data_IF_024534381947
#
_entry.id   IF_024534381947
#
_cell.length_a   1.000
_cell.length_b   1.000
_cell.length_c   1.000
_cell.angle_alpha   90.00
_cell.angle_beta   90.00
_cell.angle_gamma   90.00
#
_symmetry.space_group_name_H-M   'P 1'
#
loop_
_entity.id
_entity.type
_entity.pdbx_description
1 polymer ?
#
# COMPACT_ATOMS: atom_id res chain seq x y z
N UNK A 1 13.61 49.11 26.68
CA UNK A 1 11.94 48.58 26.72
C UNK A 1 10.94 48.62 25.69
N UNK A 2 10.02 47.42 25.63
CA UNK A 2 9.14 47.25 24.30
C UNK A 2 9.08 46.02 23.35
N UNK A 3 9.39 44.90 24.14
CA UNK A 3 8.42 44.02 23.86
C UNK A 3 7.23 43.30 22.41
N UNK A 4 7.16 41.93 22.18
CA UNK A 4 6.37 41.36 21.50
C UNK A 4 6.24 41.86 19.71
N UNK A 5 6.58 41.07 18.88
CA UNK A 5 5.60 39.00 19.17
C UNK A 5 6.33 38.45 18.11
N UNK A 6 6.38 36.92 18.33
CA UNK A 6 6.37 36.05 17.76
C UNK A 6 5.16 35.33 17.22
N UNK A 7 5.11 34.56 16.05
CA UNK A 7 3.49 33.56 15.74
C UNK A 7 3.39 34.19 14.58
N UNK A 8 4.10 34.03 13.47
CA UNK A 8 3.92 33.99 12.29
C UNK A 8 3.28 32.45 11.93
N UNK A 9 2.22 32.38 12.01
CA UNK A 9 1.26 30.69 11.88
C UNK A 9 1.28 29.54 11.40
N UNK A 10 1.71 28.60 11.45
CA UNK A 10 1.57 27.32 11.30
C UNK A 10 0.24 27.43 10.23
N UNK A 11 -0.48 27.77 8.37
CA UNK A 11 -1.05 27.96 7.81
C UNK A 11 -0.98 27.04 6.64
N UNK A 12 -0.07 26.36 6.61
CA UNK A 12 0.21 25.21 5.26
C UNK A 12 -0.34 24.06 5.45
N UNK A 13 -0.34 22.85 6.46
CA UNK A 13 -0.59 22.12 6.57
C UNK A 13 -1.87 20.93 6.79
N UNK A 14 -2.84 21.84 6.49
CA UNK A 14 -4.62 21.39 6.85
C UNK A 14 -5.28 21.33 5.36
N UNK A 15 -4.83 21.76 4.40
CA UNK A 15 -5.85 21.13 2.99
C UNK A 15 -5.91 20.02 2.32
N UNK A 16 -5.21 18.67 2.90
CA UNK A 16 -5.38 17.35 2.40
C UNK A 16 -6.22 16.35 2.84
N UNK A 17 -7.54 17.27 4.02
CA UNK A 17 -8.51 16.38 4.32
C UNK A 17 -9.85 15.97 3.80
N UNK A 18 -10.02 16.93 2.76
CA UNK A 18 -11.22 17.73 2.33
C UNK A 18 -11.34 15.98 1.54
N UNK A 19 -10.62 16.48 0.21
CA UNK A 19 -10.49 14.83 -0.76
C UNK A 19 -10.78 13.52 -0.29
N UNK A 20 -10.33 13.16 0.72
CA UNK A 20 -10.88 12.02 1.55
C UNK A 20 -11.97 11.58 1.78
N UNK A 21 -12.78 12.92 1.50
CA UNK A 21 -14.72 12.40 1.97
C UNK A 21 -14.97 12.46 0.73
N UNK A 22 -14.89 12.29 -0.09
CA UNK A 22 -15.60 12.10 -1.50
C UNK A 22 -15.55 10.89 -2.61
N UNK A 23 -16.48 10.13 -2.80
CA UNK A 23 -16.68 8.89 -3.28
C UNK A 23 -15.39 9.22 -4.77
N UNK A 24 -14.59 8.15 -4.61
CA UNK A 24 -13.82 7.75 -6.05
C UNK A 24 -14.62 7.70 -7.43
N UNK A 25 -15.40 6.97 -6.75
CA UNK A 25 -17.31 6.94 -8.09
C UNK A 25 -18.50 6.54 -6.71
N UNK A 26 -19.27 6.57 -7.49
CA UNK A 26 -20.44 6.60 -6.98
C UNK A 26 -21.66 5.70 -7.37
N UNK A 27 -21.34 5.29 -8.69
CA UNK A 27 -22.22 4.44 -9.68
C UNK A 27 -21.29 2.62 -10.13
N UNK A 28 -21.04 2.27 -8.84
CA UNK A 28 -20.37 0.90 -9.24
C UNK A 28 -21.54 -0.02 -9.52
N UNK A 29 -20.32 -0.63 -10.49
CA UNK A 29 -21.12 -1.86 -11.26
C UNK A 29 -20.82 -2.85 -10.43
N UNK A 30 -21.28 -4.15 -9.83
CA UNK A 30 -21.05 -5.55 -9.38
C UNK A 30 -20.31 -6.22 -10.24
N UNK A 31 -19.61 -7.36 -9.50
CA UNK A 31 -19.30 -8.54 -9.99
C UNK A 31 -18.44 -7.80 -11.67
N UNK A 32 -18.17 -7.11 -12.23
CA UNK A 32 -17.59 -6.92 -13.77
C UNK A 32 -16.03 -6.97 -13.68
N UNK A 33 -15.53 -6.88 -12.35
CA UNK A 33 -13.75 -7.31 -12.14
C UNK A 33 -13.53 -8.39 -11.51
N UNK A 34 -12.69 -9.57 -12.58
CA UNK A 34 -12.30 -10.48 -12.18
C UNK A 34 -11.42 -10.26 -10.50
N UNK A 35 -11.56 -11.16 -9.77
CA UNK A 35 -10.86 -10.92 -8.68
C UNK A 35 -9.29 -11.65 -8.92
N UNK A 36 -8.36 -10.69 -8.37
CA UNK A 36 -7.03 -11.30 -8.36
C UNK A 36 -6.60 -11.79 -6.91
N UNK A 37 -5.87 -12.93 -7.57
CA UNK A 37 -5.10 -13.77 -6.88
C UNK A 37 -3.48 -13.64 -6.73
N UNK A 38 -3.73 -13.16 -6.00
CA UNK A 38 -1.78 -12.85 -5.43
C UNK A 38 -0.46 -13.99 -5.71
N UNK A 39 0.47 -13.52 -6.09
CA UNK A 39 1.77 -14.55 -6.37
C UNK A 39 1.45 -15.59 -4.72
N UNK A 40 2.50 -16.90 -5.30
CA UNK A 40 2.53 -16.92 -3.62
C UNK A 40 3.93 -17.77 -3.64
N UNK A 41 4.56 -16.79 -2.52
CA UNK A 41 5.95 -17.13 -1.71
C UNK A 41 5.68 -18.63 -1.18
N UNK A 42 6.30 -19.54 -1.82
CA UNK A 42 6.33 -21.02 -1.01
C UNK A 42 7.16 -20.79 -0.19
N UNK A 43 7.54 -20.71 1.28
CA UNK A 43 8.17 -21.21 2.67
C UNK A 43 8.16 -22.01 3.29
N UNK A 44 7.27 -23.14 2.81
CA UNK A 44 7.14 -24.29 3.37
C UNK A 44 8.46 -25.31 4.12
N UNK A 45 9.54 -25.25 3.26
CA UNK A 45 10.48 -25.34 3.42
C UNK A 45 11.25 -24.41 4.99
N UNK A 46 10.85 -23.42 5.20
CA UNK A 46 11.50 -22.78 6.21
C UNK A 46 12.44 -21.07 5.24
N UNK A 47 13.16 -20.87 5.99
CA UNK A 47 14.23 -19.75 6.01
C UNK A 47 14.13 -18.21 6.08
N UNK A 48 14.84 -17.47 5.97
CA UNK A 48 14.28 -15.91 4.88
C UNK A 48 14.02 -15.49 4.13
N UNK A 49 13.24 -14.53 4.36
CA UNK A 49 13.05 -13.38 2.98
C UNK A 49 12.81 -12.18 3.03
N UNK A 50 13.72 -10.67 2.70
CA UNK A 50 13.67 -10.06 2.46
C UNK A 50 12.35 -8.87 1.65
N UNK A 51 11.16 -8.43 2.53
CA UNK A 51 10.39 -8.03 1.84
C UNK A 51 10.11 -6.38 1.75
N UNK A 52 10.18 -5.36 0.96
CA UNK A 52 9.76 -4.15 0.88
C UNK A 52 8.15 -3.47 0.69
N UNK A 53 8.02 -2.07 1.48
CA UNK A 53 6.91 -1.41 1.15
C UNK A 53 7.61 -0.20 0.42
N UNK A 54 6.25 -0.11 -0.73
CA UNK A 54 6.81 0.72 -1.95
C UNK A 54 5.45 1.20 -2.23
N UNK A 55 5.38 2.44 -3.50
CA UNK A 55 4.30 2.75 -4.07
C UNK A 55 3.77 1.48 -4.93
N UNK A 56 2.71 1.56 -5.45
CA UNK A 56 2.08 0.13 -6.25
C UNK A 56 0.65 1.43 -7.03
N UNK A 57 0.87 0.85 -8.32
CA UNK A 57 -0.25 0.87 -9.19
C UNK A 57 -1.43 0.05 -9.30
N UNK A 58 -2.74 0.58 -8.42
CA UNK A 58 -3.79 -0.41 -8.69
C UNK A 58 -4.94 0.27 -9.38
N UNK A 59 -5.47 -0.44 -10.15
CA UNK A 59 -7.28 -0.27 -11.20
C UNK A 59 -8.22 -1.16 -9.87
N UNK A 60 -9.16 -0.03 -9.66
CA UNK A 60 -10.29 -0.16 -9.01
C UNK A 60 -11.43 -0.90 -10.01
N UNK A 61 -11.26 -0.94 -11.27
CA UNK A 61 -12.18 -1.39 -12.21
C UNK A 61 -11.26 -2.04 -13.29
N UNK A 62 -11.90 -3.01 -13.82
CA UNK A 62 -11.56 -4.01 -14.56
C UNK A 62 -10.96 -3.50 -15.94
N UNK A 63 -10.77 -2.41 -16.76
CA UNK A 63 -11.12 -1.43 -17.72
C UNK A 63 -9.93 -0.39 -17.44
N UNK A 64 -9.91 -0.22 -15.93
CA UNK A 64 -8.82 0.59 -15.70
C UNK A 64 -8.95 1.96 -15.44
N UNK A 65 -10.58 2.50 -15.81
CA UNK A 65 -11.09 3.95 -15.80
C UNK A 65 -10.55 4.55 -14.39
N UNK A 66 -11.15 3.58 -13.03
CA UNK A 66 -10.62 4.35 -11.63
C UNK A 66 -9.29 3.33 -11.71
N UNK A 67 -7.96 4.23 -11.39
CA UNK A 67 -7.01 3.93 -10.84
C UNK A 67 -6.18 4.55 -9.99
N UNK A 68 -5.66 4.16 -9.16
CA UNK A 68 -4.77 5.59 -8.23
C UNK A 68 -3.25 4.47 -7.53
N UNK A 69 -2.95 5.23 -6.78
CA UNK A 69 -1.46 5.02 -6.18
C UNK A 69 -2.11 4.35 -4.66
N UNK A 70 -1.23 2.80 -4.59
CA UNK A 70 -1.16 2.36 -3.00
C UNK A 70 -0.02 2.08 -2.62
N UNK A 71 0.12 1.79 -1.34
CA UNK A 71 0.71 1.17 -0.93
C UNK A 71 1.28 -0.28 -0.57
N UNK A 72 1.95 -0.87 -1.54
CA UNK A 72 2.25 -2.45 -1.70
C UNK A 72 3.12 -3.26 -1.06
N UNK A 73 3.44 -4.25 -1.52
CA UNK A 73 4.56 -5.23 -0.87
C UNK A 73 5.03 -6.01 -1.92
N UNK A 74 6.12 -6.17 -1.99
CA UNK A 74 6.90 -7.48 -2.57
C UNK A 74 8.48 -7.89 -2.16
N UNK A 75 8.92 -8.58 -2.86
CA UNK A 75 10.40 -9.12 -2.40
C UNK A 75 10.87 -8.05 -2.58
N UNK A 76 12.55 -7.64 -1.93
CA UNK A 76 13.02 -6.67 -1.66
C UNK A 76 13.75 -6.55 -3.18
N UNK A 77 13.86 -5.80 -3.72
CA UNK A 77 14.19 -5.46 -5.48
C UNK A 77 13.45 -5.73 -6.58
N UNK A 78 11.75 -6.59 -5.97
CA UNK A 78 10.84 -6.30 -6.92
C UNK A 78 9.69 -5.62 -7.00
N UNK A 79 9.61 -5.83 -7.94
CA UNK A 79 7.62 -4.28 -8.07
C UNK A 79 6.63 -4.29 -7.03
N UNK A 80 6.38 -3.72 -6.11
CA UNK A 80 5.38 -3.71 -5.09
C UNK A 80 4.09 -3.67 -6.03
N UNK A 81 2.89 -5.04 -5.19
CA UNK A 81 2.22 -4.92 -5.36
C UNK A 81 0.66 -4.92 -4.63
N UNK A 82 -0.40 -4.38 -4.76
CA UNK A 82 -1.62 -4.53 -4.08
C UNK A 82 -2.72 -5.32 -4.79
N UNK A 83 -2.57 -6.59 -3.59
CA UNK A 83 -2.08 -6.85 -2.71
C UNK A 83 -0.77 -6.91 -3.29
N UNK A 84 0.02 -7.40 -1.74
CA UNK A 84 1.21 -7.82 -1.83
C UNK A 84 1.34 -9.64 -2.10
N UNK A 85 2.26 -10.29 -2.11
CA UNK A 85 2.23 -11.34 -2.50
C UNK A 85 1.60 -12.57 -0.96
N UNK A 86 1.16 -13.80 -1.13
CA UNK A 86 0.89 -14.22 -0.13
C UNK A 86 2.02 -15.42 0.16
N UNK A 87 2.25 -15.54 1.64
CA UNK A 87 3.17 -15.76 2.26
C UNK A 87 2.75 -17.30 2.39
N UNK A 88 3.18 -18.42 2.11
CA UNK A 88 2.78 -19.88 2.32
C UNK A 88 3.75 -20.59 3.29
N UNK A 89 3.35 -20.78 4.47
CA UNK A 89 4.11 -21.60 5.52
C UNK A 89 3.51 -22.66 6.09
N UNK A 90 4.33 -23.58 6.60
CA UNK A 90 4.05 -25.16 7.51
C UNK A 90 4.05 -25.15 8.56
N UNK A 91 3.44 -25.78 9.11
CA UNK A 91 3.29 -25.44 10.61
C UNK A 91 4.33 -26.17 11.76
N UNK A 92 5.21 -25.36 12.37
CA UNK A 92 5.83 -25.99 12.97
C UNK A 92 7.47 -25.74 11.89
N UNK A 93 7.39 -25.17 11.06
CA UNK A 93 8.56 -24.36 10.14
C UNK A 93 9.08 -23.20 10.63
N UNK A 94 10.21 -22.80 11.31
CA UNK A 94 10.08 -21.69 11.28
C UNK A 94 11.00 -20.59 10.03
N UNK A 95 10.15 -19.41 9.95
CA UNK A 95 10.33 -18.80 8.77
C UNK A 95 10.87 -17.37 9.70
N UNK A 96 11.62 -16.85 9.20
CA UNK A 96 11.95 -14.90 9.27
C UNK A 96 11.88 -14.17 8.56
N UNK A 97 11.27 -12.66 8.25
CA UNK A 97 10.84 -11.73 7.40
C UNK A 97 11.40 -10.86 7.93
N UNK A 98 12.00 -9.79 6.74
CA UNK A 98 12.59 -8.17 7.15
C UNK A 98 11.57 -7.90 6.64
N UNK A 99 11.20 -6.50 6.80
CA UNK A 99 10.53 -5.46 6.22
C UNK A 99 11.28 -4.40 6.02
N UNK A 100 11.75 -3.48 4.92
CA UNK A 100 11.99 -2.69 4.71
C UNK A 100 10.82 -1.35 3.61
N UNK A 101 11.25 -0.20 4.46
CA UNK A 101 10.54 0.82 4.46
C UNK A 101 11.23 1.78 3.45
N UNK A 102 10.32 1.51 1.98
CA UNK A 102 11.17 2.31 0.88
C UNK A 102 10.12 3.33 0.39
N UNK A 103 9.40 4.00 1.27
CA UNK A 103 8.29 4.90 1.11
C UNK A 103 9.14 6.02 1.10
#
# INVERSE_FOLDING_TARGET
>A
MKTVAVLAALAGAQLSAVAALTNLKTDWEAYTSPLVVPTVIDMTAGGHIDMQIGRAKHNWTADGSIAGDAYGYALKNATPTFPGPTIKVARGVPISVRWFNEL
#
